data_IF_664006738403
#
_entry.id   IF_664006738403
#
_cell.length_a   1.000
_cell.length_b   1.000
_cell.length_c   1.000
_cell.angle_alpha   90.00
_cell.angle_beta   90.00
_cell.angle_gamma   90.00
#
_symmetry.space_group_name_H-M   'P 1'
#
loop_
_entity.id
_entity.type
_entity.pdbx_description
1 polymer ?
#
# COMPACT_ATOMS: atom_id res chain seq x y z
N UNK A 1 6.30 -0.28 28.69
CA UNK A 1 5.27 0.44 29.16
C UNK A 1 4.31 1.11 28.11
N UNK A 2 3.21 0.09 27.54
CA UNK A 2 2.40 1.12 26.48
C UNK A 2 2.06 2.18 26.81
N UNK A 3 1.37 3.26 25.74
CA UNK A 3 1.04 4.20 26.02
C UNK A 3 -0.69 4.08 26.14
N UNK A 4 -1.55 4.93 26.91
CA UNK A 4 -2.74 4.90 27.05
C UNK A 4 -3.48 4.54 25.47
N UNK A 5 -2.99 5.52 24.62
CA UNK A 5 -3.16 5.21 23.07
C UNK A 5 -3.00 3.97 22.63
N UNK A 6 -2.54 3.12 22.96
CA UNK A 6 -1.79 2.19 21.86
C UNK A 6 -2.99 0.84 22.65
N UNK A 7 -3.04 1.08 24.22
CA UNK A 7 -3.94 0.16 24.74
C UNK A 7 -5.47 0.26 24.26
N UNK A 8 -5.61 1.82 23.75
CA UNK A 8 -7.15 2.00 23.39
C UNK A 8 -7.76 1.58 21.35
N UNK A 9 -6.57 1.41 21.07
CA UNK A 9 -6.52 0.64 19.55
C UNK A 9 -6.85 -0.49 19.59
N UNK A 10 -6.08 -1.50 20.58
CA UNK A 10 -5.87 -2.85 20.43
C UNK A 10 -6.94 -3.01 21.06
N UNK A 11 -8.00 -2.36 21.87
CA UNK A 11 -9.26 -2.88 22.36
C UNK A 11 -10.60 -3.11 21.38
N UNK A 12 -10.27 -2.10 20.69
CA UNK A 12 -11.20 -1.67 19.20
C UNK A 12 -10.77 -2.65 18.38
N UNK A 13 -9.45 -3.07 18.25
CA UNK A 13 -9.31 -3.86 16.81
C UNK A 13 -9.79 -5.59 17.40
N UNK A 14 -9.66 -6.04 18.83
CA UNK A 14 -10.28 -7.14 19.18
C UNK A 14 -11.63 -7.55 19.50
N UNK A 15 -12.45 -6.61 19.74
CA UNK A 15 -13.99 -6.71 19.75
C UNK A 15 -14.21 -6.75 18.20
N UNK A 16 -13.75 -6.67 17.07
CA UNK A 16 -14.21 -6.86 15.58
C UNK A 16 -13.08 -8.23 14.83
N UNK A 17 -12.76 -8.86 15.98
CA UNK A 17 -12.00 -10.24 15.41
C UNK A 17 -10.80 -10.03 14.79
N UNK A 18 -9.98 -8.86 14.64
CA UNK A 18 -8.95 -8.45 13.64
C UNK A 18 -7.79 -8.89 14.61
N UNK A 19 -6.80 -9.49 14.59
CA UNK A 19 -5.39 -9.57 15.57
C UNK A 19 -4.71 -8.39 15.12
N UNK A 20 -4.52 -7.64 16.60
CA UNK A 20 -3.67 -6.39 16.55
C UNK A 20 -2.22 -6.40 15.47
N UNK A 21 -1.41 -7.13 15.79
CA UNK A 21 -0.17 -7.36 15.19
C UNK A 21 -0.36 -7.77 13.69
N UNK A 22 -0.87 -8.22 12.93
CA UNK A 22 -1.61 -7.83 11.55
C UNK A 22 -1.67 -6.99 11.21
N UNK A 23 -2.58 -5.84 12.00
CA UNK A 23 -3.02 -4.66 11.26
C UNK A 23 -1.61 -3.33 11.65
N UNK A 24 -0.71 -4.06 12.55
CA UNK A 24 0.08 -2.61 12.87
C UNK A 24 1.08 -3.54 11.65
N UNK A 25 1.15 -4.69 11.10
CA UNK A 25 2.20 -4.67 10.03
C UNK A 25 1.52 -4.04 8.57
N UNK A 26 0.34 -4.25 8.81
CA UNK A 26 -0.58 -3.70 6.95
C UNK A 26 0.03 -2.18 6.85
N UNK A 27 -0.17 -1.67 8.36
CA UNK A 27 -0.67 0.15 8.51
C UNK A 27 1.38 0.28 8.31
N UNK A 28 2.30 -0.60 8.55
CA UNK A 28 3.79 0.29 8.29
C UNK A 28 4.27 0.27 6.81
N UNK A 29 4.84 1.55 6.91
CA UNK A 29 5.13 2.15 6.24
C UNK A 29 6.58 1.79 5.81
N UNK A 30 6.54 1.53 4.33
CA UNK A 30 7.88 0.48 3.56
C UNK A 30 8.02 1.84 2.15
N UNK A 31 9.50 1.85 2.78
CA UNK A 31 9.97 2.69 1.17
C UNK A 31 10.57 1.57 0.31
N UNK A 32 10.25 1.82 -1.06
CA UNK A 32 11.27 1.11 -1.84
C UNK A 32 11.62 1.90 -3.48
N UNK A 33 12.74 0.97 -3.62
CA UNK A 33 13.01 1.99 -5.04
C UNK A 33 12.45 0.87 -6.12
N UNK A 34 11.50 1.90 -7.28
CA UNK A 34 11.10 1.09 -7.84
C UNK A 34 11.78 2.01 -9.54
N UNK A 35 11.63 1.40 -10.63
CA UNK A 35 11.96 2.03 -11.70
C UNK A 35 10.82 2.49 -12.72
N UNK A 36 11.01 3.33 -12.96
CA UNK A 36 10.05 3.96 -13.52
C UNK A 36 10.46 4.97 -14.80
N UNK A 37 9.85 5.08 -16.18
CA UNK A 37 10.88 5.23 -17.38
C UNK A 37 12.35 5.22 -17.55
N UNK A 38 12.64 4.27 -16.87
CA UNK A 38 14.42 3.89 -16.80
C UNK A 38 15.16 5.14 -15.26
N UNK A 39 14.19 5.51 -14.89
CA UNK A 39 14.78 6.12 -13.73
C UNK A 39 14.44 5.68 -12.08
N UNK A 40 15.26 5.28 -11.20
CA UNK A 40 14.90 5.17 -10.16
C UNK A 40 14.40 6.06 -9.47
N UNK A 41 13.13 5.70 -8.85
CA UNK A 41 12.02 6.25 -8.10
C UNK A 41 11.89 6.30 -6.43
N UNK A 42 12.07 6.46 -5.94
CA UNK A 42 11.95 6.40 -4.58
C UNK A 42 10.45 6.42 -4.07
N UNK A 43 9.87 5.31 -3.62
CA UNK A 43 8.32 5.21 -3.04
C UNK A 43 8.04 4.82 -1.81
N UNK A 44 6.99 5.34 -1.08
CA UNK A 44 6.73 4.82 0.42
C UNK A 44 5.17 4.31 -0.07
N UNK A 45 4.91 3.52 1.10
CA UNK A 45 3.56 2.85 0.87
C UNK A 45 3.04 1.80 2.26
N UNK A 46 2.23 2.10 2.57
CA UNK A 46 2.01 1.30 3.73
C UNK A 46 2.20 -0.24 3.08
N UNK A 47 2.46 -1.89 3.83
CA UNK A 47 2.77 -2.71 3.67
C UNK A 47 1.19 -3.67 2.81
N UNK A 48 0.23 -3.01 3.26
CA UNK A 48 -1.29 -3.25 2.51
C UNK A 48 -0.83 -2.89 1.37
N UNK A 49 -0.67 -1.77 0.73
CA UNK A 49 -0.78 -0.97 -0.21
C UNK A 49 0.10 -1.39 -1.53
N UNK A 50 1.09 -2.28 -0.60
CA UNK A 50 2.68 -2.93 -1.47
C UNK A 50 1.66 -4.38 -1.99
N UNK A 51 1.35 -4.85 -0.97
CA UNK A 51 0.69 -6.39 -1.12
C UNK A 51 -0.13 -6.44 -2.57
N UNK A 52 -1.02 -5.54 -2.30
CA UNK A 52 -2.30 -4.98 -2.91
C UNK A 52 -2.18 -4.75 -4.48
N UNK A 53 -0.86 -4.08 -4.24
CA UNK A 53 -0.29 -3.49 -5.58
C UNK A 53 0.29 -5.13 -6.23
N UNK A 54 0.88 -5.95 -6.03
CA UNK A 54 1.31 -6.92 -6.62
C UNK A 54 0.17 -7.77 -6.83
N UNK A 55 -0.67 -8.08 -5.98
CA UNK A 55 -1.79 -9.08 -6.35
C UNK A 55 -2.31 -8.15 -7.40
N UNK A 56 -2.61 -6.93 -7.57
CA UNK A 56 -3.20 -6.07 -9.28
C UNK A 56 -2.10 -6.02 -10.57
N UNK A 57 -0.81 -6.45 -10.13
CA UNK A 57 -0.09 -6.59 -10.77
C UNK A 57 -0.14 -7.95 -11.44
N UNK A 58 -0.27 -9.13 -10.50
CA UNK A 58 -0.19 -10.58 -11.21
C UNK A 58 -1.52 -10.85 -11.95
N UNK A 59 -2.63 -10.35 -11.16
CA UNK A 59 -3.59 -10.24 -11.77
C UNK A 59 -3.93 -10.11 -13.37
N UNK A 60 -3.09 -8.99 -13.47
CA UNK A 60 -2.89 -8.15 -14.82
C UNK A 60 -2.12 -9.14 -15.90
N UNK A 61 -0.92 -9.82 -15.14
CA UNK A 61 -0.13 -10.53 -16.20
C UNK A 61 1.30 -9.25 -16.09
N UNK A 62 1.26 -8.19 -15.33
CA UNK A 62 2.64 -7.70 -15.37
C UNK A 62 3.26 -6.99 -14.20
N UNK A 63 4.69 -6.85 -14.75
CA UNK A 63 5.60 -6.49 -13.62
C UNK A 63 5.05 -5.11 -12.49
N UNK A 64 5.43 -5.62 -10.86
CA UNK A 64 4.93 -4.32 -10.52
C UNK A 64 5.36 -3.02 -11.16
N UNK A 65 6.77 -2.79 -11.31
CA UNK A 65 7.24 -1.85 -12.25
C UNK A 65 6.29 -1.08 -13.28
N UNK A 66 6.11 -2.17 -14.17
CA UNK A 66 5.32 -1.80 -15.47
C UNK A 66 3.85 -1.53 -15.03
N UNK A 67 2.96 -1.94 -14.03
CA UNK A 67 2.16 -1.11 -13.22
C UNK A 67 2.29 0.42 -12.56
N UNK A 68 3.01 0.32 -12.08
CA UNK A 68 3.78 1.79 -11.38
C UNK A 68 3.72 2.54 -12.84
N UNK A 69 4.18 2.09 -14.01
CA UNK A 69 4.80 3.23 -14.95
C UNK A 69 3.65 3.40 -14.94
N UNK A 70 2.24 2.49 -15.81
CA UNK A 70 1.03 3.15 -16.04
C UNK A 70 0.40 4.20 -15.40
N UNK A 71 0.47 3.63 -13.58
CA UNK A 71 -0.20 4.64 -13.23
C UNK A 71 0.42 6.35 -13.31
N UNK A 72 1.93 6.06 -13.22
CA UNK A 72 2.64 7.50 -13.27
C UNK A 72 2.69 8.35 -14.78
N UNK A 73 1.60 7.49 -15.72
CA UNK A 73 1.81 8.49 -16.94
C UNK A 73 0.31 9.10 -16.97
N UNK A 74 -0.39 8.51 -16.36
CA UNK A 74 -1.75 8.78 -16.16
C UNK A 74 -1.99 10.11 -14.79
N UNK A 75 -1.05 9.63 -13.63
CA UNK A 75 -1.31 10.37 -12.56
C UNK A 75 -1.26 12.13 -12.63
N UNK A 76 -2.29 12.42 -11.42
CA UNK A 76 -1.74 14.24 -11.22
C UNK A 76 -1.44 14.35 -10.22
N UNK A 77 -0.25 14.73 -9.01
CA UNK A 77 -0.07 14.74 -7.92
C UNK A 77 0.91 14.16 -8.10
N UNK A 78 1.19 13.46 -6.69
CA UNK A 78 2.34 12.95 -6.21
C UNK A 78 2.11 11.16 -6.46
N UNK A 79 3.27 9.96 -6.58
CA UNK A 79 2.77 8.97 -7.50
C UNK A 79 2.50 8.03 -6.33
N UNK A 80 2.93 8.21 -4.26
CA UNK A 80 2.05 7.20 -3.70
C UNK A 80 0.90 7.93 -3.61
N UNK A 81 0.34 8.76 -3.63
CA UNK A 81 -1.06 9.05 -3.19
C UNK A 81 -1.66 8.20 -4.62
N UNK A 82 -1.76 8.49 -6.21
CA UNK A 82 -2.01 7.89 -7.00
C UNK A 82 -2.18 6.44 -7.22
N UNK A 83 -0.94 5.70 -6.30
CA UNK A 83 -1.00 4.38 -6.36
C UNK A 83 -1.93 3.99 -5.48
N UNK A 84 -2.31 4.42 -3.86
CA UNK A 84 -3.25 4.05 -3.18
C UNK A 84 -4.68 4.25 -4.11
N UNK A 85 -5.03 5.24 -4.43
CA UNK A 85 -6.26 5.67 -5.23
C UNK A 85 -6.22 4.42 -6.33
N UNK A 86 -5.64 4.20 -6.99
CA UNK A 86 -5.44 3.46 -8.17
C UNK A 86 -5.88 1.74 -7.51
N UNK A 87 -5.80 1.92 -6.54
CA UNK A 87 -5.51 0.44 -6.16
C UNK A 87 -7.14 -0.01 -5.33
N UNK A 88 -7.54 1.30 -4.58
CA UNK A 88 -9.05 1.41 -4.25
C UNK A 88 -9.68 1.42 -5.76
N UNK A 89 -9.89 2.04 -6.44
CA UNK A 89 -10.94 1.93 -7.22
C UNK A 89 -10.86 0.58 -8.06
N UNK A 90 -9.47 -0.24 -7.94
CA UNK A 90 -9.43 -1.42 -8.85
C UNK A 90 -10.26 -2.76 -7.95
N UNK A 91 -10.19 -2.47 -6.41
CA UNK A 91 -10.62 -3.79 -5.62
C UNK A 91 -12.14 -3.56 -5.38
N UNK A 92 -12.52 -2.84 -5.33
CA UNK A 92 -14.05 -2.35 -4.99
C UNK A 92 -14.80 -2.63 -5.95
N UNK A 93 -14.51 -3.84 -6.96
CA UNK A 93 -15.08 -4.26 -7.97
C UNK A 93 -16.11 -5.65 -7.61
#
# INVERSE_FOLDING_TARGET
MMTQSAQAVNIYWEHRGMAVPLMTEKLSLRKRSVTIAGHGTSVSLENAFWDALKDLADERDMSMNALITEIDKERTGNLSSAIRVFILENTRR
#
